data_IF_556902905896
#
_entry.id   IF_556902905896
#
_cell.length_a   1.000
_cell.length_b   1.000
_cell.length_c   1.000
_cell.angle_alpha   90.00
_cell.angle_beta   90.00
_cell.angle_gamma   90.00
#
_symmetry.space_group_name_H-M   'P 1'
#
loop_
_entity.id
_entity.type
_entity.pdbx_description
1 polymer ?
#
# COMPACT_ATOMS: atom_id res chain seq x y z
N UNK A 1 -20.04 -53.62 18.71
CA UNK A 1 -19.67 -53.19 17.29
C UNK A 1 -19.07 -52.49 16.90
N UNK A 2 -18.31 -52.56 15.60
CA UNK A 2 -17.50 -51.65 15.28
C UNK A 2 -17.88 -49.89 14.97
N UNK A 3 -17.26 -49.23 15.83
CA UNK A 3 -17.55 -47.55 15.94
C UNK A 3 -18.42 -47.50 14.42
N UNK A 4 -19.52 -46.61 14.07
CA UNK A 4 -19.61 -46.53 12.79
C UNK A 4 -19.15 -44.91 13.00
N UNK A 5 -18.25 -45.16 11.28
CA UNK A 5 -17.15 -44.27 10.85
C UNK A 5 -17.10 -43.72 9.56
N UNK A 6 -17.00 -42.52 9.31
CA UNK A 6 -17.11 -41.73 8.05
C UNK A 6 -15.46 -40.91 7.71
N UNK A 7 -14.67 -41.46 7.10
CA UNK A 7 -13.57 -40.65 6.65
C UNK A 7 -13.44 -39.73 5.62
N UNK A 8 -13.62 -38.58 5.64
CA UNK A 8 -13.56 -37.54 4.46
C UNK A 8 -12.28 -37.35 4.20
N UNK A 9 -11.72 -37.28 3.04
CA UNK A 9 -10.46 -38.14 2.55
C UNK A 9 -10.45 -37.11 0.90
N UNK A 10 -9.20 -35.80 0.86
CA UNK A 10 -8.79 -34.89 0.30
C UNK A 10 -8.02 -36.34 -0.97
N UNK A 11 -8.31 -36.55 -1.81
CA UNK A 11 -7.35 -37.60 -3.13
C UNK A 11 -6.45 -36.48 -3.92
N UNK A 12 -5.75 -35.78 -3.51
CA UNK A 12 -5.14 -34.43 -4.27
C UNK A 12 -5.91 -33.50 -5.47
N UNK A 13 -4.87 -33.25 -6.25
CA UNK A 13 -5.19 -31.93 -7.47
C UNK A 13 -5.51 -33.44 -8.67
N UNK A 14 -4.99 -34.53 -8.55
CA UNK A 14 -5.33 -35.90 -9.92
C UNK A 14 -4.39 -36.64 -9.76
N UNK A 15 -2.87 -36.28 -10.01
CA UNK A 15 -1.98 -37.61 -9.33
C UNK A 15 -2.14 -38.86 -8.49
N UNK A 16 -1.92 -39.63 -9.13
CA UNK A 16 -1.18 -40.58 -7.64
C UNK A 16 -0.45 -40.29 -6.54
N UNK A 17 0.48 -39.71 -7.35
CA UNK A 17 1.97 -39.30 -6.22
C UNK A 17 1.26 -37.98 -5.21
N UNK A 18 0.72 -37.46 -5.80
CA UNK A 18 0.03 -35.99 -5.15
C UNK A 18 -0.90 -36.78 -3.92
N UNK A 19 -1.38 -38.04 -3.39
CA UNK A 19 -2.18 -39.12 -1.86
C UNK A 19 -1.34 -39.23 -1.30
N UNK A 20 -1.87 -38.67 -0.18
CA UNK A 20 -1.18 -39.41 0.85
C UNK A 20 -1.43 -40.69 1.29
N UNK A 21 -0.26 -41.26 2.02
CA UNK A 21 -0.22 -42.66 2.19
C UNK A 21 -1.80 -42.82 3.60
N UNK A 22 -1.88 -41.93 4.29
CA UNK A 22 -3.05 -41.89 5.10
C UNK A 22 -4.41 -42.30 4.44
N UNK A 23 -4.42 -41.36 3.20
CA UNK A 23 -6.10 -41.37 2.22
C UNK A 23 -6.10 -43.01 1.37
N UNK A 24 -5.00 -43.38 0.75
CA UNK A 24 -4.35 -44.79 0.60
C UNK A 24 -5.02 -45.45 1.25
N UNK A 25 -4.42 -45.74 2.28
CA UNK A 25 -5.00 -46.72 3.60
C UNK A 25 -6.15 -46.78 3.81
N UNK A 26 -7.27 -45.27 4.15
CA UNK A 26 -8.32 -45.08 4.30
C UNK A 26 -9.14 -45.49 3.02
N UNK A 27 -9.12 -45.56 2.02
CA UNK A 27 -9.74 -46.27 0.53
C UNK A 27 -9.55 -47.36 0.37
N UNK A 28 -8.58 -47.88 0.87
CA UNK A 28 -8.30 -49.46 1.00
C UNK A 28 -8.85 -50.48 2.04
N UNK A 29 -9.23 -49.72 3.12
CA UNK A 29 -9.98 -50.45 4.21
C UNK A 29 -11.41 -49.73 4.34
N UNK A 30 -11.57 -49.14 3.01
CA UNK A 30 -13.32 -49.07 3.68
C UNK A 30 -14.54 -49.79 3.07
N UNK A 31 -15.11 -50.07 3.66
CA UNK A 31 -16.49 -50.65 3.17
C UNK A 31 -17.52 -50.10 1.74
N UNK A 32 -17.27 -48.89 2.25
CA UNK A 32 -18.03 -48.11 1.28
C UNK A 32 -17.23 -46.71 0.62
N UNK A 33 -16.59 -46.76 -0.59
CA UNK A 33 -16.52 -45.22 -1.01
C UNK A 33 -17.35 -44.40 -1.97
N UNK A 34 -17.69 -43.12 -1.85
CA UNK A 34 -18.50 -42.36 -1.63
C UNK A 34 -18.00 -40.88 -2.58
N UNK A 35 -18.50 -40.91 -3.64
CA UNK A 35 -17.66 -39.94 -4.59
C UNK A 35 -18.47 -39.00 -5.77
N UNK A 36 -17.77 -38.43 -6.59
CA UNK A 36 -17.89 -38.41 -7.47
C UNK A 36 -17.29 -39.08 -8.91
N UNK A 37 -18.32 -39.60 -9.49
CA UNK A 37 -18.18 -40.97 -10.90
C UNK A 37 -16.18 -40.57 -11.56
N UNK A 38 -16.00 -39.45 -11.56
CA UNK A 38 -14.63 -38.71 -12.02
C UNK A 38 -13.73 -39.19 -11.12
N UNK A 39 -13.74 -38.70 -9.83
CA UNK A 39 -12.44 -38.99 -8.97
C UNK A 39 -12.57 -40.20 -8.44
N UNK A 40 -13.79 -41.23 -9.04
CA UNK A 40 -12.96 -42.74 -9.14
C UNK A 40 -11.73 -43.34 -9.48
N UNK A 41 -11.61 -42.57 -10.82
CA UNK A 41 -10.60 -42.95 -11.31
C UNK A 41 -8.96 -42.95 -10.65
N UNK A 42 -9.26 -41.94 -10.14
CA UNK A 42 -7.75 -42.08 -9.43
C UNK A 42 -7.14 -42.62 -7.98
N UNK A 43 -8.37 -43.49 -7.84
CA UNK A 43 -8.24 -44.31 -6.51
C UNK A 43 -8.85 -45.33 -6.83
N UNK A 44 -8.75 -45.75 -7.85
CA UNK A 44 -9.51 -47.18 -8.22
C UNK A 44 -8.62 -48.57 -7.83
N UNK A 45 -7.52 -48.30 -8.39
CA UNK A 45 -6.40 -49.25 -7.99
C UNK A 45 -6.37 -50.05 -6.07
N UNK A 46 -6.80 -48.52 -5.81
CA UNK A 46 -6.68 -48.94 -3.91
C UNK A 46 -7.84 -49.11 -3.25
N UNK A 47 -8.92 -49.05 -4.56
CA UNK A 47 -10.35 -49.74 -3.60
C UNK A 47 -10.47 -51.30 -3.35
N UNK A 48 -11.27 -51.36 -2.13
CA UNK A 48 -10.84 -53.17 -1.95
C UNK A 48 -12.11 -53.49 -2.57
N UNK A 49 -11.71 -54.76 -3.73
CA UNK A 49 -12.37 -55.30 -4.70
C UNK A 49 -14.23 -55.78 -4.14
N UNK A 50 -14.50 -56.01 -2.97
CA UNK A 50 -15.19 -56.09 -1.96
C UNK A 50 -16.04 -54.45 -1.89
N UNK A 51 -15.60 -53.88 -2.04
CA UNK A 51 -15.92 -52.18 -1.60
C UNK A 51 -16.94 -51.92 -2.33
N UNK A 52 -18.00 -51.18 -1.73
CA UNK A 52 -19.60 -50.60 -2.68
C UNK A 52 -18.95 -49.42 -3.13
N UNK A 53 -18.89 -48.83 -4.30
CA UNK A 53 -18.87 -47.77 -4.83
C UNK A 53 -19.43 -46.84 -5.29
N UNK A 54 -20.45 -45.55 -4.66
CA UNK A 54 -21.34 -44.73 -4.74
C UNK A 54 -21.22 -43.43 -5.51
N UNK A 55 -21.69 -43.33 -6.49
CA UNK A 55 -21.60 -41.90 -7.47
C UNK A 55 -22.83 -41.70 -7.03
N UNK A 56 -22.83 -40.44 -7.02
CA UNK A 56 -24.00 -39.12 -6.73
C UNK A 56 -24.36 -38.35 -7.94
N UNK A 57 -23.52 -38.33 -8.96
CA UNK A 57 -23.21 -37.03 -10.04
C UNK A 57 -22.71 -35.93 -9.27
N UNK A 58 -22.72 -34.95 -10.44
CA UNK A 58 -22.58 -33.53 -10.16
C UNK A 58 -23.68 -33.07 -9.45
N UNK A 59 -23.27 -31.59 -8.35
CA UNK A 59 -24.90 -31.25 -7.86
C UNK A 59 -25.21 -31.57 -6.51
N UNK A 60 -25.54 -32.42 -5.90
CA UNK A 60 -25.65 -33.24 -5.16
C UNK A 60 -24.77 -34.04 -3.71
N UNK A 61 -24.21 -32.63 -3.97
CA UNK A 61 -23.28 -33.17 -2.39
C UNK A 61 -24.28 -33.31 -1.25
N UNK A 62 -24.95 -32.34 -0.98
CA UNK A 62 -26.47 -33.34 0.16
C UNK A 62 -26.34 -34.66 0.20
N UNK A 63 -27.14 -34.65 -0.87
CA UNK A 63 -27.08 -36.44 -1.29
C UNK A 63 -26.04 -37.20 -0.94
N UNK A 64 -24.72 -36.86 -1.65
CA UNK A 64 -23.60 -37.60 -1.09
C UNK A 64 -23.70 -37.54 0.10
N UNK A 65 -23.49 -36.65 0.81
CA UNK A 65 -23.41 -36.69 2.43
C UNK A 65 -24.28 -37.68 3.19
N UNK A 66 -26.01 -37.50 2.19
CA UNK A 66 -26.83 -37.96 2.99
C UNK A 66 -26.86 -40.01 3.24
N UNK A 67 -26.44 -40.19 1.97
CA UNK A 67 -25.83 -41.82 1.83
C UNK A 67 -24.73 -42.08 2.65
N UNK A 68 -23.63 -41.10 2.74
CA UNK A 68 -22.08 -41.32 3.34
C UNK A 68 -22.73 -41.81 4.91
N UNK A 69 -24.03 -40.92 5.38
CA UNK A 69 -24.45 -41.39 6.95
C UNK A 69 -25.16 -42.42 6.93
N UNK A 70 -26.35 -42.85 5.87
CA UNK A 70 -27.14 -44.53 5.73
C UNK A 70 -25.77 -45.30 6.34
N UNK A 71 -25.22 -45.25 5.34
CA UNK A 71 -24.12 -46.54 5.20
C UNK A 71 -23.36 -46.29 6.45
N UNK A 72 -22.84 -45.50 7.16
CA UNK A 72 -22.03 -45.41 8.20
C UNK A 72 -23.45 -46.03 9.59
N UNK A 73 -23.87 -45.68 9.65
CA UNK A 73 -24.59 -45.78 10.72
C UNK A 73 -25.43 -47.45 10.33
N UNK A 74 -25.02 -48.07 9.51
CA UNK A 74 -25.25 -49.55 9.12
C UNK A 74 -24.05 -50.21 9.78
N UNK A 75 -23.23 -49.32 10.17
CA UNK A 75 -21.83 -49.85 11.32
C UNK A 75 -20.76 -50.16 9.84
N UNK A 76 -20.90 -49.62 8.72
CA UNK A 76 -20.09 -49.72 7.67
C UNK A 76 -18.51 -48.77 8.08
N UNK A 77 -17.52 -48.80 7.02
CA UNK A 77 -16.56 -48.04 7.12
C UNK A 77 -16.78 -47.49 6.28
N UNK A 78 -16.96 -45.78 6.31
CA UNK A 78 -17.26 -45.35 4.60
C UNK A 78 -16.44 -44.27 4.23
N UNK A 79 -16.10 -43.85 3.43
CA UNK A 79 -15.10 -43.23 2.68
C UNK A 79 -14.97 -41.67 1.72
N UNK A 80 -15.73 -40.96 2.12
CA UNK A 80 -16.14 -39.89 1.51
C UNK A 80 -15.01 -39.04 0.72
N UNK A 81 -14.76 -39.32 -0.95
CA UNK A 81 -13.98 -38.54 -1.16
C UNK A 81 -13.94 -37.16 -1.88
N UNK A 82 -12.98 -36.39 -1.95
CA UNK A 82 -13.35 -34.79 -2.33
C UNK A 82 -11.67 -34.92 -3.60
N UNK A 83 -11.60 -34.46 -4.79
CA UNK A 83 -10.63 -33.60 -5.33
C UNK A 83 -9.55 -32.90 -4.26
N UNK A 84 -8.78 -32.58 -4.35
CA UNK A 84 -7.65 -31.94 -3.83
C UNK A 84 -8.07 -31.57 -2.23
N UNK A 85 -7.88 -31.24 -1.47
CA UNK A 85 -8.22 -31.25 -0.03
C UNK A 85 -9.92 -30.99 0.36
N UNK A 86 -10.39 -32.02 1.43
CA UNK A 86 -11.71 -31.97 1.73
C UNK A 86 -12.19 -30.71 2.28
N UNK A 87 -11.38 -29.79 3.21
CA UNK A 87 -11.97 -29.02 4.02
C UNK A 87 -11.99 -27.96 3.17
N UNK A 88 -11.40 -27.68 1.52
CA UNK A 88 -11.31 -26.06 1.59
C UNK A 88 -12.47 -26.58 -0.40
N UNK A 89 -13.49 -25.98 0.33
CA UNK A 89 -14.46 -26.52 -0.93
C UNK A 89 -15.15 -27.31 -1.03
N UNK A 90 -14.52 -28.65 -0.12
CA UNK A 90 -14.91 -29.70 -0.55
C UNK A 90 -15.78 -30.42 0.17
N UNK A 91 -15.83 -31.57 0.61
CA UNK A 91 -17.01 -32.35 1.64
C UNK A 91 -16.98 -32.44 2.92
N UNK A 92 -15.63 -32.10 3.50
CA UNK A 92 -15.79 -31.77 5.21
C UNK A 92 -16.53 -31.44 5.71
N UNK A 93 -16.64 -29.75 5.44
CA UNK A 93 -17.92 -29.15 6.16
C UNK A 93 -19.14 -29.46 6.05
N UNK A 94 -19.63 -29.98 4.74
CA UNK A 94 -20.85 -30.71 4.84
C UNK A 94 -20.99 -31.72 5.81
N UNK A 95 -20.43 -33.02 5.81
CA UNK A 95 -20.36 -34.13 6.35
C UNK A 95 -20.30 -33.11 8.19
N UNK A 96 -19.50 -32.64 8.70
CA UNK A 96 -20.15 -32.14 9.99
C UNK A 96 -21.56 -31.40 9.68
N UNK A 97 -21.41 -30.45 9.12
CA UNK A 97 -23.34 -29.82 9.48
C UNK A 97 -23.90 -30.60 9.47
N UNK A 98 -23.79 -31.95 8.71
CA UNK A 98 -24.91 -32.90 8.15
C UNK A 98 -25.25 -33.96 9.65
N UNK A 99 -23.85 -34.23 10.05
CA UNK A 99 -23.75 -34.92 11.44
C UNK A 99 -24.83 -33.99 12.70
N UNK A 100 -24.51 -32.91 12.63
CA UNK A 100 -24.55 -32.02 14.09
C UNK A 100 -26.76 -32.10 13.43
N UNK A 101 -26.90 -31.86 12.22
CA UNK A 101 -28.81 -31.75 11.88
C UNK A 101 -29.20 -33.03 12.23
N UNK A 102 -28.10 -34.15 11.87
CA UNK A 102 -28.70 -35.43 12.14
C UNK A 102 -28.80 -35.75 13.89
N UNK A 103 -28.01 -35.28 14.61
CA UNK A 103 -27.90 -35.75 16.05
C UNK A 103 -26.98 -36.91 15.49
N UNK A 104 -26.05 -37.20 14.68
CA UNK A 104 -25.50 -38.37 14.75
C UNK A 104 -23.91 -39.15 15.30
N UNK A 105 -24.39 -39.88 16.19
CA UNK A 105 -22.86 -40.22 16.85
C UNK A 105 -21.76 -40.99 16.10
N UNK A 106 -21.79 -40.49 14.64
CA UNK A 106 -21.11 -41.61 13.58
C UNK A 106 -19.56 -40.73 13.83
N UNK A 107 -18.47 -41.43 13.83
CA UNK A 107 -17.20 -41.05 14.06
C UNK A 107 -17.10 -40.61 12.55
N UNK A 108 -16.28 -38.80 13.06
CA UNK A 108 -15.75 -38.34 11.45
C UNK A 108 -14.32 -38.09 11.46
N UNK A 109 -13.86 -38.68 10.84
CA UNK A 109 -12.28 -38.09 10.51
C UNK A 109 -11.94 -37.48 8.83
N UNK A 110 -11.62 -36.78 9.39
CA UNK A 110 -11.03 -35.84 8.11
C UNK A 110 -9.42 -36.00 8.07
N UNK A 111 -9.37 -36.66 6.67
CA UNK A 111 -7.91 -36.70 6.15
C UNK A 111 -7.90 -35.13 4.74
N UNK A 112 -6.40 -34.91 5.31
CA UNK A 112 -6.08 -33.68 4.34
C UNK A 112 -5.93 -34.13 3.02
N UNK A 113 -5.53 -33.25 1.76
CA UNK A 113 -4.91 -33.33 0.55
C UNK A 113 -3.69 -32.28 0.19
N UNK A 114 -3.50 -32.72 -0.83
CA UNK A 114 -2.95 -31.62 -1.59
C UNK A 114 -4.23 -30.38 -2.73
N UNK A 115 -4.35 -29.55 -1.96
CA UNK A 115 -5.18 -29.00 -2.41
C UNK A 115 -4.86 -28.00 -4.35
N UNK A 116 -5.47 -27.79 -5.14
CA UNK A 116 -5.08 -27.60 -6.34
C UNK A 116 -4.24 -26.09 -6.46
N UNK A 117 -4.65 -24.90 -5.99
CA UNK A 117 -3.80 -23.96 -5.79
C UNK A 117 -1.94 -24.30 -4.95
N UNK A 118 -1.98 -24.97 -4.06
CA UNK A 118 -0.87 -25.97 -3.59
C UNK A 118 -0.01 -26.60 -5.04
N UNK A 119 -1.17 -27.18 -5.56
CA UNK A 119 0.23 -27.96 -7.26
C UNK A 119 -0.22 -26.87 -8.27
N UNK A 120 -0.71 -25.98 -8.62
CA UNK A 120 -0.57 -25.32 -9.07
C UNK A 120 0.98 -24.16 -9.04
N UNK A 121 0.98 -23.55 -8.11
CA UNK A 121 1.67 -23.12 -7.42
C UNK A 121 3.26 -23.60 -7.29
N UNK A 122 3.21 -24.80 -6.93
CA UNK A 122 4.64 -25.25 -7.31
C UNK A 122 4.86 -25.87 -8.91
N UNK A 123 4.14 -25.45 -9.72
CA UNK A 123 3.92 -25.90 -11.28
C UNK A 123 4.59 -24.40 -12.09
N UNK A 124 4.03 -22.97 -10.95
CA UNK A 124 4.63 -21.52 -11.43
C UNK A 124 5.69 -21.38 -10.86
N UNK A 125 6.17 -22.02 -9.61
CA UNK A 125 7.49 -21.74 -9.05
C UNK A 125 7.32 -21.44 -7.28
N UNK A 126 7.35 -20.34 -7.19
CA UNK A 126 6.53 -19.56 -5.40
C UNK A 126 5.85 -18.11 -5.77
N UNK A 127 4.82 -18.73 -6.25
CA UNK A 127 4.09 -17.54 -6.26
C UNK A 127 3.27 -17.30 -4.89
N UNK A 128 3.03 -18.34 -3.78
CA UNK A 128 2.35 -18.35 -2.58
C UNK A 128 3.63 -17.79 -1.37
N UNK A 129 4.91 -17.47 -1.81
CA UNK A 129 5.79 -17.06 -1.06
C UNK A 129 5.66 -16.53 0.08
N UNK A 130 4.34 -15.63 -0.05
CA UNK A 130 4.07 -14.31 1.21
C UNK A 130 2.24 -14.48 1.62
N UNK A 131 2.39 -13.95 2.26
CA UNK A 131 0.97 -13.74 2.91
C UNK A 131 -0.12 -13.99 1.74
N UNK A 132 -1.20 -15.13 1.64
CA UNK A 132 -2.53 -15.29 0.58
C UNK A 132 -3.37 -15.42 1.02
N UNK A 133 -4.39 -15.49 -0.02
CA UNK A 133 -5.75 -15.67 0.50
C UNK A 133 -5.99 -17.00 -0.41
N UNK A 134 -7.44 -17.75 -0.54
CA UNK A 134 -7.99 -18.66 -1.27
C UNK A 134 -9.93 -17.94 -1.83
N UNK A 135 -10.14 -17.67 -2.38
CA UNK A 135 -11.57 -16.87 -3.22
C UNK A 135 -12.21 -18.07 -3.93
N UNK A 136 -13.21 -18.69 -4.15
CA UNK A 136 -13.96 -18.73 -4.93
C UNK A 136 -14.93 -18.16 -5.78
N UNK A 137 -15.37 -17.77 -6.96
CA UNK A 137 -16.10 -17.46 -7.76
C UNK A 137 -17.29 -17.75 -7.47
N UNK A 138 -18.09 -18.82 -7.13
CA UNK A 138 -19.30 -19.69 -7.19
C UNK A 138 -20.28 -18.88 -6.38
N UNK A 139 -21.15 -18.32 -7.04
CA UNK A 139 -21.63 -17.33 -6.08
C UNK A 139 -23.31 -17.95 -6.04
N UNK A 140 -22.76 -19.67 -6.14
CA UNK A 140 -24.44 -20.32 -6.12
C UNK A 140 -25.41 -20.23 -4.73
N UNK A 141 -24.41 -20.22 -3.65
CA UNK A 141 -24.57 -20.71 -1.80
C UNK A 141 -23.97 -19.09 -1.47
N UNK A 142 -23.25 -18.65 -2.27
CA UNK A 142 -22.67 -17.12 -1.38
C UNK A 142 -22.56 -15.77 -2.19
N UNK A 143 -23.62 -14.65 -2.11
CA UNK A 143 -24.12 -13.57 -2.58
C UNK A 143 -22.88 -12.87 -3.35
N UNK A 144 -23.11 -12.76 -4.26
CA UNK A 144 -22.27 -11.77 -5.44
C UNK A 144 -21.26 -10.81 -4.24
N UNK A 145 -22.25 -10.19 -4.09
CA UNK A 145 -21.97 -8.52 -2.73
C UNK A 145 -20.71 -9.05 -1.61
N UNK A 146 -20.30 -10.25 -1.11
CA UNK A 146 -19.82 -10.35 -0.30
C UNK A 146 -18.96 -11.11 -1.17
N UNK A 147 -18.81 -11.87 -2.61
CA UNK A 147 -17.65 -12.54 -2.75
C UNK A 147 -16.68 -11.05 -3.27
N UNK A 148 -17.72 -10.18 -3.88
CA UNK A 148 -17.04 -8.80 -4.47
C UNK A 148 -16.41 -8.11 -3.09
N UNK A 149 -16.44 -8.12 -2.01
CA UNK A 149 -16.01 -7.25 -0.64
C UNK A 149 -15.00 -8.37 -0.72
N UNK A 150 -14.90 -9.78 -0.80
CA UNK A 150 -13.57 -10.21 -0.36
C UNK A 150 -12.74 -10.06 -1.50
N UNK A 151 -12.77 -10.05 -2.64
CA UNK A 151 -11.86 -9.52 -3.54
C UNK A 151 -11.45 -7.85 -3.50
N UNK A 152 -12.00 -6.74 -3.03
CA UNK A 152 -12.00 -6.27 -3.15
C UNK A 152 -10.47 -6.17 -1.92
N UNK A 153 -11.26 -6.78 -0.36
CA UNK A 153 -10.16 -6.88 0.87
C UNK A 153 -9.02 -7.17 0.25
N UNK A 154 -9.02 -8.72 -0.42
CA UNK A 154 -7.80 -8.84 -1.05
C UNK A 154 -6.89 -8.38 -1.96
N UNK A 155 -7.51 -7.31 -2.35
CA UNK A 155 -6.27 -6.61 -3.13
C UNK A 155 -6.03 -5.38 -2.41
N UNK A 156 -6.77 -4.50 -1.57
CA UNK A 156 -6.67 -3.61 -0.75
C UNK A 156 -5.08 -4.25 0.24
N UNK A 157 -5.25 -5.36 0.89
CA UNK A 157 -4.40 -6.15 2.00
C UNK A 157 -3.62 -6.59 1.35
N UNK A 158 -3.00 -6.25 0.12
CA UNK A 158 -2.07 -6.92 -0.54
C UNK A 158 -1.62 -8.39 -0.81
N UNK A 159 -3.06 -9.30 -0.81
CA UNK A 159 -2.60 -10.44 -0.79
C UNK A 159 -2.32 -10.96 -2.11
N UNK A 160 -1.45 -12.20 -2.37
CA UNK A 160 -1.74 -13.10 -3.12
C UNK A 160 -2.96 -13.83 -3.24
N UNK A 161 -3.45 -14.06 -4.12
CA UNK A 161 -4.89 -14.44 -4.58
C UNK A 161 -4.84 -15.74 -5.07
N UNK A 162 -5.06 -17.06 -4.67
CA UNK A 162 -5.49 -17.95 -5.30
C UNK A 162 -7.03 -17.81 -5.37
N UNK A 163 -7.59 -18.31 -6.80
CA UNK A 163 -9.19 -18.11 -7.59
C UNK A 163 -9.26 -19.84 -7.83
N UNK A 164 -10.71 -20.07 -7.07
CA UNK A 164 -11.04 -21.22 -6.98
C UNK A 164 -12.56 -21.05 -8.31
N UNK A 165 -13.11 -22.22 -9.06
CA UNK A 165 -14.40 -22.13 -9.74
C UNK A 165 -13.79 -21.38 -10.48
N UNK A 166 -13.09 -20.60 -11.17
CA UNK A 166 -13.79 -19.16 -11.58
C UNK A 166 -14.17 -19.29 -13.14
N UNK A 167 -14.32 -20.09 -13.80
CA UNK A 167 -15.85 -20.11 -14.23
C UNK A 167 -16.93 -21.67 -14.74
N UNK A 168 -17.72 -21.13 -15.17
CA UNK A 168 -18.61 -22.24 -15.47
C UNK A 168 -19.66 -21.51 -16.92
N UNK A 169 -20.60 -22.14 -17.01
CA UNK A 169 -21.62 -21.98 -18.27
C UNK A 169 -22.84 -20.76 -17.16
N UNK A 170 -22.78 -20.74 -16.37
CA UNK A 170 -23.64 -19.92 -15.56
C UNK A 170 -22.54 -18.67 -14.39
N UNK A 171 -21.69 -18.69 -14.67
CA UNK A 171 -20.32 -17.87 -14.45
C UNK A 171 -19.29 -17.20 -15.30
N UNK A 172 -19.95 -16.26 -16.29
CA UNK A 172 -18.93 -15.95 -17.46
C UNK A 172 -18.45 -14.62 -17.33
N UNK A 173 -18.76 -13.84 -16.40
CA UNK A 173 -18.64 -12.42 -15.86
C UNK A 173 -17.83 -12.41 -14.56
N UNK A 174 -17.57 -13.53 -13.88
CA UNK A 174 -17.37 -12.88 -12.21
C UNK A 174 -15.60 -12.68 -12.56
N UNK A 175 -14.85 -13.19 -13.23
CA UNK A 175 -13.70 -12.99 -13.56
C UNK A 175 -13.12 -12.00 -14.03
N UNK A 176 -13.90 -11.46 -14.96
CA UNK A 176 -14.00 -10.43 -15.77
C UNK A 176 -14.21 -9.41 -14.49
N UNK A 177 -14.89 -9.25 -13.30
CA UNK A 177 -15.50 -8.66 -12.68
C UNK A 177 -14.31 -8.57 -11.41
N UNK A 178 -13.52 -9.67 -11.33
CA UNK A 178 -12.44 -10.13 -10.24
C UNK A 178 -11.46 -9.06 -10.71
N UNK A 179 -11.13 -8.85 -12.19
CA UNK A 179 -9.38 -8.30 -12.62
C UNK A 179 -10.11 -6.98 -12.94
N UNK A 180 -11.13 -6.17 -12.90
CA UNK A 180 -11.60 -5.38 -12.97
C UNK A 180 -11.46 -4.12 -11.54
N UNK A 181 -11.98 -5.47 -10.62
CA UNK A 181 -11.80 -4.61 -9.13
C UNK A 181 -10.67 -4.49 -8.50
N UNK A 182 -9.75 -5.60 -8.93
CA UNK A 182 -8.07 -5.27 -8.48
C UNK A 182 -7.36 -4.44 -8.64
N UNK A 183 -7.57 -4.12 -10.51
CA UNK A 183 -7.25 -2.79 -11.04
C UNK A 183 -7.81 -1.48 -10.45
N UNK A 184 -9.13 -1.48 -10.22
CA UNK A 184 -9.82 -0.52 -9.32
C UNK A 184 -9.00 0.02 -7.99
N UNK A 185 -8.71 -0.74 -7.59
CA UNK A 185 -8.24 -0.93 -6.00
C UNK A 185 -6.30 -0.83 -6.04
N UNK A 186 -6.12 -0.01 -7.08
CA UNK A 186 -4.66 0.04 -7.47
C UNK A 186 -3.84 -1.34 -7.54
N UNK A 187 -4.00 -2.61 -7.73
CA UNK A 187 -3.38 -3.46 -8.26
C UNK A 187 -2.38 -3.19 -9.36
N UNK A 188 -1.81 -3.14 -9.94
CA UNK A 188 -0.69 -3.14 -11.24
C UNK A 188 -1.11 -3.56 -12.15
N UNK A 189 -1.25 -3.15 -13.37
CA UNK A 189 -1.22 -4.01 -14.41
C UNK A 189 -0.90 -4.53 -14.91
N UNK A 190 0.77 -4.86 -14.66
CA UNK A 190 1.69 -5.80 -14.76
C UNK A 190 1.89 -6.71 -14.15
N UNK A 191 1.11 -6.85 -12.41
CA UNK A 191 1.42 -7.83 -11.58
C UNK A 191 0.96 -9.36 -12.06
N UNK A 192 2.14 -10.05 -12.11
CA UNK A 192 1.69 -11.53 -12.60
C UNK A 192 0.65 -11.88 -12.49
N UNK A 193 0.04 -12.90 -12.98
CA UNK A 193 -1.11 -13.64 -12.90
C UNK A 193 -0.80 -14.60 -13.92
N UNK A 194 -0.62 -16.34 -13.01
CA UNK A 194 -0.59 -17.59 -13.33
C UNK A 194 -2.34 -18.25 -13.06
N UNK A 195 -2.20 -18.86 -14.61
CA UNK A 195 -3.46 -20.42 -14.61
C UNK A 195 -2.96 -21.24 -14.89
N UNK A 196 -2.95 -22.68 -14.20
CA UNK A 196 -2.91 -23.90 -14.54
C UNK A 196 -3.98 -24.64 -14.65
N UNK A 197 -4.61 -25.07 -16.07
CA UNK A 197 -5.34 -26.08 -16.46
C UNK A 197 -5.26 -27.46 -15.57
N UNK A 198 -6.09 -27.83 -15.07
CA UNK A 198 -5.83 -29.41 -14.97
C UNK A 198 -4.33 -29.87 -14.18
N UNK A 199 -4.23 -29.22 -13.34
CA UNK A 199 -2.82 -29.69 -12.23
C UNK A 199 -2.74 -30.72 -12.19
N UNK A 200 -1.89 -31.47 -12.46
CA UNK A 200 -1.39 -32.77 -11.98
C UNK A 200 -2.13 -34.38 -12.80
N UNK A 201 -2.38 -33.42 -13.66
CA UNK A 201 -3.21 -34.38 -15.00
C UNK A 201 -2.88 -34.40 -15.66
N UNK A 202 -3.34 -35.13 -17.02
CA UNK A 202 -3.14 -35.56 -18.39
C UNK A 202 -2.67 -34.47 -19.23
N UNK A 203 -3.96 -33.74 -19.09
CA UNK A 203 -4.09 -32.30 -19.54
C UNK A 203 -3.35 -31.04 -19.07
N UNK A 204 -2.30 -31.10 -18.32
CA UNK A 204 -2.11 -30.12 -17.70
C UNK A 204 -0.97 -29.07 -18.39
N UNK A 205 -2.05 -27.70 -18.41
CA UNK A 205 -1.33 -26.48 -19.03
C UNK A 205 -1.30 -25.50 -18.14
N UNK A 206 0.48 -24.54 -18.16
CA UNK A 206 0.28 -23.94 -17.36
C UNK A 206 1.05 -22.64 -18.05
N UNK A 207 0.16 -21.16 -17.61
CA UNK A 207 0.29 -20.02 -18.63
C UNK A 207 0.55 -18.87 -17.46
N UNK A 208 1.52 -18.07 -17.70
CA UNK A 208 2.20 -16.61 -16.67
C UNK A 208 1.72 -15.56 -18.06
N UNK A 209 1.08 -14.38 -17.91
CA UNK A 209 0.80 -13.37 -17.67
C UNK A 209 0.50 -12.05 -16.71
N UNK A 210 0.38 -10.85 -17.26
CA UNK A 210 0.13 -10.52 -16.46
C UNK A 210 -1.58 -9.90 -16.12
N UNK A 211 -1.69 -9.16 -15.00
CA UNK A 211 -3.08 -8.58 -14.51
C UNK A 211 -4.01 -8.42 -15.92
N UNK A 212 -3.17 -7.07 -16.67
CA UNK A 212 -4.02 -6.40 -17.73
C UNK A 212 -4.15 -7.30 -19.07
N UNK A 213 -3.28 -8.43 -19.02
CA UNK A 213 -3.32 -9.38 -20.69
C UNK A 213 -4.12 -10.11 -20.42
N UNK A 214 -3.92 -10.63 -18.95
CA UNK A 214 -4.93 -12.21 -18.57
C UNK A 214 -6.19 -12.10 -19.29
N UNK A 215 -6.03 -13.10 -20.30
CA UNK A 215 -8.09 -13.49 -20.63
C UNK A 215 -8.87 -14.22 -20.11
N UNK A 216 -9.99 -13.73 -19.04
CA UNK A 216 -10.86 -14.93 -18.75
C UNK A 216 -11.41 -16.16 -19.43
N UNK A 217 -11.27 -15.69 -21.23
CA UNK A 217 -11.65 -16.59 -21.91
C UNK A 217 -11.16 -17.64 -21.95
N UNK A 218 -9.79 -17.98 -21.90
CA UNK A 218 -8.90 -19.02 -21.41
C UNK A 218 -9.09 -19.91 -20.35
N UNK A 219 -9.77 -19.26 -19.41
CA UNK A 219 -10.16 -20.05 -18.50
C UNK A 219 -11.57 -21.09 -18.21
N UNK A 220 -11.32 -22.24 -18.27
CA UNK A 220 -12.07 -22.86 -17.40
C UNK A 220 -12.45 -23.39 -16.03
N UNK A 221 -13.67 -24.90 -15.95
CA UNK A 221 -13.82 -25.08 -14.85
C UNK A 221 -12.61 -25.86 -13.82
N UNK A 222 -11.52 -26.40 -14.61
CA UNK A 222 -10.61 -27.07 -14.18
C UNK A 222 -9.11 -26.41 -14.11
N UNK A 223 -9.26 -24.94 -14.02
CA UNK A 223 -8.16 -23.97 -13.99
C UNK A 223 -8.36 -23.20 -12.86
N UNK A 224 -7.12 -23.58 -12.17
CA UNK A 224 -6.62 -22.38 -11.12
C UNK A 224 -5.79 -21.54 -11.15
N UNK A 225 -6.16 -20.23 -10.62
CA UNK A 225 -5.87 -18.64 -10.85
C UNK A 225 -5.08 -18.00 -9.78
N UNK A 226 -3.65 -17.90 -10.02
CA UNK A 226 -2.66 -17.35 -8.80
C UNK A 226 -2.50 -15.68 -9.26
N UNK A 227 -2.87 -15.03 -8.49
CA UNK A 227 -2.63 -13.60 -8.95
C UNK A 227 -1.80 -12.91 -8.05
N UNK A 228 -0.33 -12.81 -8.61
CA UNK A 228 0.58 -11.56 -7.44
C UNK A 228 0.49 -10.65 -6.48
N UNK A 229 1.19 -10.41 -5.57
CA UNK A 229 0.95 -9.12 -4.87
C UNK A 229 1.87 -8.47 -5.65
N UNK A 230 2.06 -6.61 -5.00
CA UNK A 230 2.88 -5.88 -5.42
C UNK A 230 4.77 -6.53 -5.48
N UNK A 231 4.71 -7.07 -4.77
CA UNK A 231 6.30 -7.78 -5.01
C UNK A 231 6.17 -9.06 -5.36
N UNK A 232 5.15 -9.83 -6.16
CA UNK A 232 5.69 -10.69 -7.02
C UNK A 232 6.34 -10.41 -8.19
N UNK A 233 6.95 -11.06 -9.18
CA UNK A 233 7.36 -10.76 -10.55
C UNK A 233 7.60 -12.21 -11.07
N UNK A 234 7.92 -11.91 -12.56
CA UNK A 234 8.25 -13.13 -13.22
C UNK A 234 9.43 -13.22 -13.42
N UNK A 235 9.83 -14.60 -13.31
CA UNK A 235 11.24 -14.73 -14.22
C UNK A 235 11.10 -16.35 -15.21
N UNK A 236 11.47 -15.67 -16.08
CA UNK A 236 11.48 -17.13 -16.89
C UNK A 236 9.98 -17.19 -17.18
N UNK A 237 9.48 -18.50 -17.17
CA UNK A 237 8.14 -19.27 -16.93
C UNK A 237 7.41 -19.41 -15.93
N UNK A 238 8.48 -18.87 -14.64
CA UNK A 238 8.08 -18.83 -12.88
C UNK A 238 7.90 -17.77 -12.53
N UNK A 239 6.62 -17.96 -11.36
CA UNK A 239 6.26 -16.45 -10.83
C UNK A 239 7.27 -16.53 -9.65
N UNK A 240 7.49 -15.80 -8.99
CA UNK A 240 8.18 -15.37 -7.39
C UNK A 240 7.58 -14.51 -6.83
N UNK A 241 6.76 -14.51 -5.35
CA UNK A 241 6.92 -13.79 -3.88
C UNK A 241 7.77 -13.92 -3.18
N UNK A 242 8.93 -12.73 -3.71
CA UNK A 242 10.18 -12.74 -2.73
C UNK A 242 9.33 -12.66 -1.10
N UNK A 243 10.54 -13.79 -0.59
CA UNK A 243 10.27 -13.64 0.99
C UNK A 243 11.25 -12.43 1.62
N UNK A 244 12.06 -11.62 0.99
CA UNK A 244 12.67 -10.48 0.92
C UNK A 244 14.14 -10.38 1.36
N UNK A 245 14.85 -11.63 1.39
CA UNK A 245 16.28 -12.14 1.33
C UNK A 245 17.46 -11.56 0.48
N UNK A 246 16.45 -12.02 -1.16
CA UNK A 246 17.25 -10.87 -2.41
C UNK A 246 16.45 -9.65 -2.70
N UNK A 247 16.06 -9.17 -2.12
CA UNK A 247 15.75 -7.51 -2.38
C UNK A 247 16.97 -6.50 -2.82
N UNK A 248 17.15 -6.63 -4.28
CA UNK A 248 18.09 -5.77 -4.73
C UNK A 248 17.62 -4.58 -3.96
N UNK A 249 18.64 -4.57 -3.13
CA UNK A 249 18.64 -3.13 -2.62
C UNK A 249 19.56 -2.16 -4.07
N UNK A 250 18.39 -1.90 -4.46
CA UNK A 250 18.58 -0.61 -5.61
C UNK A 250 19.37 0.30 -4.71
N UNK A 251 20.94 0.32 -4.95
CA UNK A 251 22.06 1.76 -4.36
C UNK A 251 21.40 2.55 -5.25
N UNK A 252 20.38 2.91 -4.03
CA UNK A 252 20.52 4.71 -3.79
C UNK A 252 20.76 4.55 -2.55
N UNK A 253 22.01 5.32 -1.89
CA UNK A 253 22.67 5.71 -0.79
C UNK A 253 21.75 6.62 -0.13
N UNK A 254 20.49 6.04 -0.02
CA UNK A 254 19.39 6.66 1.07
C UNK A 254 19.92 5.95 2.16
N UNK A 255 20.64 6.70 3.41
CA UNK A 255 20.44 6.50 4.46
C UNK A 255 18.33 5.85 5.65
N UNK A 256 19.00 5.09 6.28
CA UNK A 256 17.26 4.84 6.97
C UNK A 256 16.62 5.77 7.67
N UNK A 257 16.90 7.10 7.45
CA UNK A 257 16.09 7.95 7.80
C UNK A 257 15.87 9.01 6.84
N UNK A 258 16.49 8.81 5.54
CA UNK A 258 15.58 9.42 4.45
C UNK A 258 14.58 8.17 3.73
N UNK A 259 14.88 7.22 4.08
CA UNK A 259 13.87 6.06 3.46
C UNK A 259 12.27 6.30 4.16
N UNK A 260 12.73 6.66 5.39
CA UNK A 260 11.65 6.97 6.31
C UNK A 260 10.89 8.60 5.70
N UNK A 261 11.64 9.37 5.80
CA UNK A 261 11.08 10.77 4.87
C UNK A 261 10.28 10.47 3.60
N UNK A 262 11.19 9.93 2.80
CA UNK A 262 10.25 9.50 1.43
C UNK A 262 9.03 8.41 1.49
N UNK A 263 8.71 7.74 2.98
CA UNK A 263 7.46 7.13 2.86
C UNK A 263 6.67 7.98 3.53
N UNK A 264 7.03 8.66 4.33
CA UNK A 264 5.88 9.81 4.95
C UNK A 264 5.80 10.51 3.82
N UNK A 265 6.43 11.06 3.37
CA UNK A 265 5.75 11.96 2.13
C UNK A 265 5.04 11.11 1.02
N UNK A 266 5.12 10.17 0.47
CA UNK A 266 4.27 8.98 0.02
C UNK A 266 3.13 9.07 0.60
N UNK A 267 2.74 8.90 1.68
CA UNK A 267 1.88 8.78 3.00
C UNK A 267 0.86 10.06 3.32
N UNK A 268 1.81 11.13 3.23
CA UNK A 268 0.93 12.03 3.38
C UNK A 268 0.61 12.65 1.95
N UNK A 269 0.93 12.33 0.59
CA UNK A 269 0.48 12.51 -0.90
C UNK A 269 -0.61 11.84 -0.50
N UNK A 270 -0.61 10.70 -0.76
CA UNK A 270 -1.73 9.65 -0.37
C UNK A 270 -2.71 10.04 -0.06
N UNK A 271 -2.85 11.56 1.25
CA UNK A 271 -3.92 11.58 2.23
C UNK A 271 -4.58 12.78 1.49
N UNK A 272 -3.92 13.52 1.06
CA UNK A 272 -4.19 14.85 0.37
C UNK A 272 -5.64 15.10 -0.36
N UNK A 273 -6.30 16.19 -0.15
CA UNK A 273 -7.70 16.43 -0.18
C UNK A 273 -7.74 16.34 -2.15
N UNK A 274 -6.58 17.51 -2.11
CA UNK A 274 -6.57 17.83 -3.49
C UNK A 274 -5.45 17.43 -4.14
N UNK A 275 -6.32 16.15 -5.14
CA UNK A 275 -4.61 15.83 -6.17
C UNK A 275 -4.05 16.56 -7.19
N UNK A 276 -4.58 17.89 -7.47
CA UNK A 276 -4.36 18.65 -8.52
C UNK A 276 -3.49 19.78 -7.92
N UNK A 277 -2.53 19.79 -7.47
CA UNK A 277 -1.65 20.40 -6.75
C UNK A 277 -0.29 21.04 -7.88
N UNK A 278 -0.21 22.26 -7.96
CA UNK A 278 1.77 22.41 -9.07
C UNK A 278 2.39 21.80 -7.67
N UNK A 279 3.33 21.78 -8.81
CA UNK A 279 5.05 20.75 -7.62
C UNK A 279 5.74 21.89 -7.08
N UNK A 280 5.83 22.67 -7.08
CA UNK A 280 6.15 23.72 -6.42
C UNK A 280 5.53 24.00 -5.15
N UNK A 281 4.41 24.48 -5.49
CA UNK A 281 3.44 24.36 -4.19
C UNK A 281 3.21 22.92 -3.48
N UNK A 282 2.84 22.11 -4.16
CA UNK A 282 3.36 20.93 -3.23
C UNK A 282 4.02 19.94 -2.42
N UNK A 283 5.16 20.93 -3.28
CA UNK A 283 6.52 20.17 -2.39
C UNK A 283 6.64 21.05 -0.78
N UNK A 284 6.56 22.42 -1.29
CA UNK A 284 6.17 23.34 0.22
C UNK A 284 5.28 22.25 1.38
N UNK A 285 3.90 22.33 0.78
CA UNK A 285 3.30 21.52 1.37
C UNK A 285 3.32 20.58 2.16
N UNK A 286 3.98 19.56 1.52
CA UNK A 286 4.45 17.85 1.48
C UNK A 286 4.88 18.26 3.11
N UNK A 287 6.15 18.99 3.13
CA UNK A 287 7.27 19.77 3.89
C UNK A 287 6.44 20.45 5.01
N UNK A 288 5.64 20.98 4.48
CA UNK A 288 5.09 21.89 6.09
C UNK A 288 4.25 20.75 6.85
N UNK A 289 3.53 19.83 5.89
CA UNK A 289 2.62 19.16 6.64
C UNK A 289 3.39 17.74 7.37
N UNK A 290 4.62 17.11 7.33
CA UNK A 290 5.32 16.27 7.97
C UNK A 290 5.98 16.84 8.98
N UNK A 291 6.23 18.34 8.83
CA UNK A 291 6.92 19.08 10.39
C UNK A 291 5.95 19.52 11.14
N UNK A 292 4.39 19.69 10.78
CA UNK A 292 3.66 19.75 11.54
C UNK A 292 2.67 18.73 12.10
N UNK A 293 2.92 17.78 11.53
CA UNK A 293 1.33 16.52 11.21
C UNK A 293 0.18 17.03 11.55
N UNK A 294 -0.17 18.32 10.46
CA UNK A 294 -1.31 19.03 10.37
C UNK A 294 -1.88 19.29 8.95
N UNK A 295 -2.37 18.73 8.53
CA UNK A 295 -3.53 18.74 7.40
C UNK A 295 -4.26 19.92 7.03
N UNK A 296 -4.21 21.06 7.74
CA UNK A 296 -5.06 22.06 7.95
C UNK A 296 -4.07 22.41 6.67
N UNK A 297 -2.71 22.79 7.13
CA UNK A 297 -1.73 23.37 5.88
C UNK A 297 -2.12 23.44 4.51
N UNK A 298 -3.15 22.25 4.29
CA UNK A 298 -3.90 22.31 2.86
C UNK A 298 -4.69 23.59 2.48
N UNK A 299 -5.02 24.60 3.26
CA UNK A 299 -5.66 25.72 3.38
C UNK A 299 -5.22 26.74 3.86
N UNK A 300 -4.09 26.68 4.69
CA UNK A 300 -3.37 27.55 5.33
C UNK A 300 -1.94 28.16 4.54
N UNK A 301 -1.50 26.63 3.97
CA UNK A 301 -0.28 27.26 3.18
C UNK A 301 -0.69 27.96 1.93
N UNK A 302 -0.22 28.87 1.24
CA UNK A 302 -0.59 29.77 0.48
C UNK A 302 1.29 30.24 -0.01
N UNK A 303 1.41 29.69 -1.45
CA UNK A 303 2.59 30.36 -1.95
C UNK A 303 2.16 31.38 -3.23
N UNK A 304 3.15 31.86 -3.38
CA UNK A 304 2.75 32.82 -5.10
C UNK A 304 3.47 31.46 -6.22
N UNK A 305 2.93 31.71 -7.22
CA UNK A 305 2.94 30.66 -8.74
C UNK A 305 4.37 30.26 -8.54
N UNK A 306 5.07 29.54 -8.71
CA UNK A 306 6.51 29.51 -8.78
C UNK A 306 7.55 30.11 -8.35
N UNK A 307 7.12 30.62 -6.58
CA UNK A 307 7.90 30.75 -5.74
C UNK A 307 9.16 30.21 -5.24
N UNK A 308 8.83 29.17 -4.79
CA UNK A 308 10.02 27.70 -4.64
C UNK A 308 10.83 27.57 -5.79
N UNK A 309 10.67 27.69 -6.77
CA UNK A 309 11.37 27.25 -7.92
C UNK A 309 12.31 28.62 -8.36
N UNK A 310 11.70 29.20 -8.51
CA UNK A 310 12.07 30.70 -8.50
C UNK A 310 13.28 31.18 -7.87
N UNK A 311 13.29 30.98 -6.15
CA UNK A 311 14.42 31.32 -5.00
C UNK A 311 15.01 29.96 -5.07
N UNK A 312 14.75 28.95 -5.19
CA UNK A 312 15.84 28.10 -5.85
C UNK A 312 16.84 28.04 -7.20
N UNK A 313 16.14 28.93 -7.73
CA UNK A 313 16.77 29.38 -9.23
C UNK A 313 17.77 31.03 -9.05
N UNK A 314 16.86 31.43 -8.16
CA UNK A 314 18.34 32.70 -7.98
C UNK A 314 19.25 32.34 -6.86
N UNK A 315 19.21 31.18 -5.93
CA UNK A 315 20.28 30.28 -5.28
C UNK A 315 21.26 29.94 -6.53
N UNK A 316 20.78 29.27 -7.54
CA UNK A 316 21.99 28.43 -8.10
C UNK A 316 22.79 29.53 -9.11
N UNK A 317 22.09 30.69 -9.79
CA UNK A 317 22.65 31.62 -10.67
C UNK A 317 23.73 32.78 -9.32
N UNK A 318 23.22 32.26 -8.21
CA UNK A 318 24.40 33.19 -7.61
C UNK A 318 23.75 34.57 -7.05
N UNK A 319 22.48 34.98 -7.32
CA UNK A 319 21.48 36.25 -6.79
C UNK A 319 21.27 36.00 -5.68
N UNK A 320 20.91 34.98 -5.25
CA UNK A 320 20.23 34.72 -3.73
C UNK A 320 21.44 34.35 -2.93
N UNK A 321 22.26 35.05 -1.72
CA UNK A 321 22.84 34.36 -0.78
C UNK A 321 23.16 34.23 0.40
N UNK A 322 22.31 35.24 0.49
CA UNK A 322 21.85 35.32 2.29
C UNK A 322 20.28 35.30 2.62
N UNK A 323 19.94 34.50 3.93
CA UNK A 323 18.96 34.33 4.54
C UNK A 323 18.99 34.96 5.71
N UNK A 324 18.48 35.74 5.75
CA UNK A 324 18.01 36.13 6.84
C UNK A 324 16.60 35.90 8.04
N UNK A 325 16.78 35.43 8.96
CA UNK A 325 15.73 35.38 10.00
C UNK A 325 15.62 36.09 11.11
N UNK A 326 14.42 36.43 11.90
CA UNK A 326 13.81 37.03 12.49
C UNK A 326 14.31 36.60 13.90
N UNK A 327 14.17 35.10 14.06
CA UNK A 327 14.90 34.23 15.31
C UNK A 327 15.66 33.20 15.70
N UNK A 328 16.70 33.00 16.23
CA UNK A 328 17.52 32.33 15.82
C UNK A 328 17.41 30.77 15.97
N UNK A 329 16.01 30.41 16.82
CA UNK A 329 15.31 28.79 16.26
C UNK A 329 15.24 28.69 14.77
N UNK A 330 14.74 29.61 14.06
CA UNK A 330 14.37 29.76 12.82
C UNK A 330 15.94 29.35 11.89
N UNK A 331 16.93 30.02 12.61
CA UNK A 331 18.02 29.63 11.11
C UNK A 331 19.02 28.18 12.04
N UNK A 332 18.64 27.76 13.18
CA UNK A 332 18.70 26.69 13.35
C UNK A 332 18.33 25.26 12.93
N UNK A 333 16.97 25.32 12.40
CA UNK A 333 16.53 24.79 11.90
C UNK A 333 16.71 25.00 10.38
N UNK A 334 17.26 25.59 9.90
CA UNK A 334 17.62 25.13 8.06
C UNK A 334 18.80 24.81 8.09
N UNK A 335 19.03 23.43 6.87
CA UNK A 335 19.97 22.70 6.95
C UNK A 335 20.95 23.03 6.13
N UNK A 336 22.31 22.66 7.49
CA UNK A 336 23.75 23.52 7.23
C UNK A 336 24.34 22.58 5.95
N UNK A 337 23.73 21.01 5.59
CA UNK A 337 24.78 20.29 4.79
C UNK A 337 24.14 21.26 3.57
N UNK A 338 22.37 21.62 2.82
CA UNK A 338 22.17 22.49 1.84
C UNK A 338 22.38 23.92 1.99
N UNK A 339 23.23 24.37 2.93
CA UNK A 339 23.81 26.07 2.97
C UNK A 339 24.83 25.75 2.51
N UNK A 340 25.76 24.55 3.33
CA UNK A 340 27.46 24.64 2.24
C UNK A 340 27.07 24.29 0.91
N UNK A 341 26.17 23.28 0.23
CA UNK A 341 26.37 23.06 -0.62
C UNK A 341 25.79 23.97 -1.93
N UNK A 342 25.58 24.70 -1.56
CA UNK A 342 24.22 25.77 -2.42
C UNK A 342 25.50 26.79 -2.37
N UNK A 343 26.49 27.57 -1.10
CA UNK A 343 26.89 28.27 -0.91
C UNK A 343 25.96 29.82 0.00
N UNK A 344 24.97 29.15 0.28
CA UNK A 344 24.09 30.28 0.72
C UNK A 344 24.31 30.49 2.24
N UNK A 345 24.42 31.95 2.96
CA UNK A 345 24.40 32.54 4.46
C UNK A 345 23.21 32.74 4.90
N UNK A 346 23.30 32.13 6.29
CA UNK A 346 22.05 31.91 7.16
C UNK A 346 22.19 33.36 8.86
N UNK A 347 21.89 34.50 8.15
CA UNK A 347 21.83 35.06 9.68
C UNK A 347 21.24 35.90 10.61
N UNK A 348 21.22 35.81 11.65
CA UNK A 348 20.21 36.46 12.49
C UNK A 348 20.44 37.46 13.26
N UNK A 349 19.83 38.67 13.20
CA UNK A 349 20.50 39.54 14.00
C UNK A 349 20.15 40.16 15.42
N UNK A 350 19.04 39.23 16.18
CA UNK A 350 18.23 39.28 16.64
C UNK A 350 19.41 39.46 18.41
N UNK A 351 20.44 38.52 18.21
CA UNK A 351 21.38 39.00 19.15
C UNK A 351 22.82 39.98 19.32
N UNK A 352 22.55 40.42 18.20
CA UNK A 352 24.02 41.41 17.34
C UNK A 352 23.99 42.43 18.96
N UNK A 353 25.09 43.07 19.26
CA UNK A 353 25.15 44.30 20.22
C UNK A 353 24.52 45.40 19.49
N UNK A 354 24.69 45.62 18.67
CA UNK A 354 24.22 46.93 17.50
C UNK A 354 22.48 47.46 18.17
N UNK A 355 21.98 45.96 17.69
CA UNK A 355 21.05 45.71 17.97
C UNK A 355 20.40 45.68 18.99
N UNK A 356 20.50 46.33 20.46
CA UNK A 356 20.09 46.28 21.68
C UNK A 356 20.13 47.54 21.85
N UNK A 357 21.08 47.87 21.49
CA UNK A 357 20.95 49.86 21.41
C UNK A 357 20.26 50.51 20.26
N UNK A 358 19.83 50.23 18.93
CA UNK A 358 18.71 50.41 18.38
C UNK A 358 17.50 49.95 19.01
N UNK A 359 17.02 49.10 19.46
CA UNK A 359 15.77 48.58 20.08
C UNK A 359 15.55 50.29 21.35
N UNK A 360 16.45 50.08 22.15
CA UNK A 360 16.07 50.73 23.11
C UNK A 360 15.90 52.40 22.45
N UNK A 361 16.99 52.95 21.60
CA UNK A 361 17.08 54.44 21.09
C UNK A 361 15.80 54.88 20.23
N UNK A 362 14.95 53.87 19.80
CA UNK A 362 14.10 54.23 18.65
C UNK A 362 12.81 53.36 19.54
N UNK A 363 12.76 52.84 20.50
CA UNK A 363 11.79 52.56 21.20
C UNK A 363 11.03 51.15 20.28
N UNK A 364 11.91 50.52 19.71
CA UNK A 364 11.14 49.40 19.35
C UNK A 364 11.70 47.93 19.23
N UNK A 365 10.42 47.13 19.01
CA UNK A 365 11.66 45.56 19.68
C UNK A 365 12.84 45.63 19.26
N UNK A 366 13.84 44.21 19.84
CA UNK A 366 14.60 43.61 18.96
C UNK A 366 15.08 43.60 17.91
N UNK A 367 13.82 42.40 17.62
CA UNK A 367 13.66 41.95 16.51
C UNK A 367 13.17 42.93 14.85
N UNK A 368 12.26 43.83 15.29
CA UNK A 368 12.36 44.96 14.45
C UNK A 368 13.87 45.86 13.95
N UNK A 369 14.48 46.10 15.27
CA UNK A 369 15.93 46.89 15.21
C UNK A 369 17.19 45.37 14.70
N UNK A 370 16.90 44.04 14.63
CA UNK A 370 17.40 43.38 13.85
C UNK A 370 17.11 43.29 12.06
N UNK A 371 15.99 43.61 11.88
CA UNK A 371 15.64 43.69 10.19
C UNK A 371 15.96 44.84 10.10
N UNK A 372 16.09 45.57 10.77
CA UNK A 372 16.45 47.45 9.96
C UNK A 372 18.14 47.17 9.96
N UNK A 373 18.80 46.19 10.75
CA UNK A 373 20.39 46.07 10.66
C UNK A 373 20.41 45.46 9.74
N UNK A 374 20.03 44.03 9.58
CA UNK A 374 19.79 43.21 8.20
C UNK A 374 19.99 43.48 6.85
N UNK A 375 18.75 45.18 6.67
CA UNK A 375 18.47 45.52 5.15
C UNK A 375 19.28 46.48 5.20
N UNK A 376 19.89 46.96 6.01
CA UNK A 376 21.65 47.87 5.91
C UNK A 376 22.32 47.06 5.27
N UNK A 377 22.85 45.75 5.58
CA UNK A 377 24.30 44.85 5.11
C UNK A 377 23.32 44.25 3.71
N UNK A 378 22.35 43.48 4.03
CA UNK A 378 21.59 42.62 3.21
C UNK A 378 19.98 43.38 2.57
N UNK A 379 19.89 44.09 2.10
CA UNK A 379 18.92 44.97 1.45
C UNK A 379 18.02 43.67 0.78
N UNK A 380 18.67 42.74 -0.28
CA UNK A 380 18.29 41.50 -1.28
C UNK A 380 18.08 40.18 -1.04
N UNK A 381 18.49 39.98 0.18
CA UNK A 381 18.23 38.46 1.18
C UNK A 381 17.11 37.91 0.95
N UNK A 382 16.58 36.47 1.25
CA UNK A 382 15.57 36.03 1.75
C UNK A 382 15.33 36.41 2.92
N UNK A 383 14.30 36.83 3.08
CA UNK A 383 13.29 37.60 4.84
C UNK A 383 12.40 35.99 5.53
N UNK A 384 13.46 35.72 6.13
CA UNK A 384 12.13 34.35 7.30
C UNK A 384 11.33 35.04 8.43
N UNK A 385 10.77 34.93 8.48
CA UNK A 385 9.79 35.11 9.82
C UNK A 385 9.18 33.66 10.37
N UNK A 386 9.15 33.54 11.53
CA UNK A 386 8.84 32.10 12.16
C UNK A 386 8.34 32.46 13.43
N UNK A 387 8.65 33.94 14.48
CA UNK A 387 8.09 34.21 15.21
C UNK A 387 6.95 35.75 15.45
N UNK A 388 8.04 36.84 15.35
CA UNK A 388 7.43 38.12 15.53
C UNK A 388 7.30 38.67 14.54
N UNK A 389 5.55 39.10 14.63
CA UNK A 389 5.05 39.92 13.72
C UNK A 389 4.99 40.99 13.34
N UNK A 390 5.77 42.02 14.47
CA UNK A 390 6.45 43.17 14.27
C UNK A 390 7.74 43.00 13.54
N UNK A 391 8.48 42.07 13.66
CA UNK A 391 9.91 42.34 12.26
C UNK A 391 9.18 42.26 11.27
N UNK A 392 8.34 41.21 10.95
CA UNK A 392 7.38 41.35 9.63
C UNK A 392 6.75 42.67 8.78
N UNK A 393 6.49 43.27 9.86
CA UNK A 393 5.90 44.45 9.87
C UNK A 393 7.02 45.42 9.37
N UNK A 394 7.97 45.44 9.95
CA UNK A 394 9.00 46.33 9.62
C UNK A 394 9.64 45.89 8.69
N UNK A 395 9.88 45.15 7.69
CA UNK A 395 10.29 44.54 6.51
C UNK A 395 9.34 45.30 5.77
N UNK A 396 8.30 45.08 5.72
CA UNK A 396 6.92 45.65 5.00
C UNK A 396 7.34 46.89 4.86
N UNK A 397 7.40 47.95 5.89
CA UNK A 397 7.53 49.56 5.97
C UNK A 397 8.90 49.63 4.99
N UNK A 398 10.22 49.28 4.95
CA UNK A 398 11.04 49.32 5.14
C UNK A 398 11.00 48.60 3.36
N UNK A 399 10.51 48.44 2.75
CA UNK A 399 9.99 47.98 1.28
C UNK A 399 9.36 48.79 0.87
N UNK A 400 8.48 49.72 1.38
CA UNK A 400 7.43 51.05 1.08
C UNK A 400 8.56 51.76 1.18
N UNK A 401 9.74 52.53 1.83
CA UNK A 401 10.66 53.16 1.46
C UNK A 401 11.73 52.72 0.71
N UNK A 402 11.58 52.32 -0.21
CA UNK A 402 12.53 51.62 -0.67
C UNK A 402 14.23 51.58 -0.45
N UNK A 403 14.15 50.78 0.95
CA UNK A 403 15.31 50.51 1.55
C UNK A 403 15.69 48.70 1.43
N UNK A 404 14.38 48.43 1.30
CA UNK A 404 14.15 46.85 1.06
C UNK A 404 14.44 46.04 -0.63
N UNK A 405 14.56 45.41 -0.80
CA UNK A 405 14.90 44.95 -2.00
C UNK A 405 14.25 43.21 -1.91
N UNK A 406 14.12 42.73 -1.10
CA UNK A 406 14.04 41.15 -0.73
C UNK A 406 13.72 39.83 -2.01
N UNK A 407 14.48 39.25 -1.92
CA UNK A 407 14.62 38.30 -3.34
C UNK A 407 13.97 37.36 -2.86
N UNK A 408 12.92 37.32 -1.85
CA UNK A 408 11.80 36.91 -0.64
C UNK A 408 11.38 36.89 0.26
N UNK A 409 10.24 36.69 0.62
CA UNK A 409 9.70 36.33 1.33
C UNK A 409 8.78 34.99 1.91
N UNK A 410 9.48 34.54 3.53
CA UNK A 410 8.76 33.68 3.83
C UNK A 410 8.30 33.97 4.95
N UNK A 411 6.78 34.49 5.33
CA UNK A 411 6.09 34.72 6.30
C UNK A 411 5.56 33.28 6.89
N UNK A 412 5.96 33.02 7.76
CA UNK A 412 4.88 32.25 9.14
C UNK A 412 5.30 32.67 10.49
N UNK A 413 5.19 33.89 11.34
CA UNK A 413 4.94 34.55 12.14
C UNK A 413 3.69 33.51 12.99
N UNK A 414 3.91 32.79 14.27
CA UNK A 414 2.74 32.04 14.98
C UNK A 414 2.45 33.49 15.94
N UNK A 415 1.24 32.85 16.68
CA UNK A 415 0.32 33.84 17.82
C UNK A 415 -0.99 34.64 17.54
N UNK A 416 -1.28 35.74 18.53
CA UNK A 416 -2.25 35.82 18.66
C UNK A 416 -2.11 37.01 18.69
N UNK A 417 -1.46 38.13 18.74
CA UNK A 417 -1.68 39.57 18.62
C UNK A 417 -0.89 40.14 17.29
N UNK A 418 -1.55 40.78 15.96
CA UNK A 418 -0.74 41.59 14.92
C UNK A 418 -0.20 40.11 14.01
N UNK A 419 -0.39 39.12 13.98
CA UNK A 419 0.10 37.97 13.17
C UNK A 419 -0.42 37.32 11.66
N UNK A 420 -2.12 38.16 11.73
CA UNK A 420 -2.49 37.96 10.58
C UNK A 420 -2.50 39.22 9.74
N UNK A 421 -2.26 39.89 10.06
CA UNK A 421 -2.40 41.61 9.78
C UNK A 421 -0.91 41.53 9.16
N UNK A 422 0.01 41.48 10.12
CA UNK A 422 1.55 41.14 9.52
C UNK A 422 2.10 40.42 8.33
N UNK A 423 0.95 39.33 7.69
CA UNK A 423 1.14 38.27 6.87
C UNK A 423 0.52 38.74 5.88
N UNK A 424 -0.70 39.69 5.96
CA UNK A 424 -1.64 40.19 5.04
C UNK A 424 -0.38 41.31 4.92
N UNK A 425 0.03 42.14 5.37
CA UNK A 425 0.87 43.31 4.80
C UNK A 425 2.02 42.73 3.96
N UNK A 426 2.47 41.45 3.55
CA UNK A 426 3.06 41.22 2.59
C UNK A 426 2.58 41.05 1.45
N UNK A 427 1.32 40.73 1.25
CA UNK A 427 0.48 40.32 -0.35
C UNK A 427 0.24 41.39 -1.10
N UNK A 428 0.57 43.15 -0.94
CA UNK A 428 0.65 43.59 -1.33
C UNK A 428 2.11 43.85 -2.53
N UNK A 429 3.23 42.85 -2.33
CA UNK A 429 4.43 43.24 -2.78
C UNK A 429 4.12 42.24 -4.08
N UNK A 430 3.63 42.30 -4.56
CA UNK A 430 2.85 41.46 -5.98
C UNK A 430 4.50 41.00 -6.34
N UNK A 431 5.35 41.61 -6.71
CA UNK A 431 6.65 41.20 -7.36
C UNK A 431 7.67 40.82 -6.90
N UNK A 432 7.74 40.18 -4.91
CA UNK A 432 8.46 39.52 -4.74
C UNK A 432 7.73 37.98 -4.48
N UNK A 433 8.51 36.87 -4.48
CA UNK A 433 7.93 35.54 -4.59
C UNK A 433 7.73 35.75 -2.64
N UNK A 434 6.70 35.24 -2.40
CA UNK A 434 6.29 35.01 -1.22
C UNK A 434 5.39 33.66 -1.17
N UNK A 435 5.92 33.13 0.57
CA UNK A 435 5.32 31.79 0.61
C UNK A 435 4.64 32.20 2.18
N UNK A 436 3.34 32.43 2.69
CA UNK A 436 3.15 32.36 3.38
C UNK A 436 2.11 31.50 4.32
N UNK A 437 2.20 31.31 5.28
CA UNK A 437 0.99 30.66 6.53
C UNK A 437 -0.08 31.26 7.46
N UNK A 438 -1.29 31.05 6.20
CA UNK A 438 -2.06 32.29 6.66
C UNK A 438 -3.05 31.92 7.70
N UNK A 439 -3.57 33.11 8.74
CA UNK A 439 -4.12 32.99 9.87
C UNK A 439 -3.22 32.99 11.22
N UNK A 440 -3.53 32.00 12.57
CA UNK A 440 -2.74 32.59 13.69
C UNK A 440 -1.32 31.28 13.90
N UNK A 441 -1.25 30.23 12.80
CA UNK A 441 -0.77 28.83 12.64
C UNK A 441 0.72 29.57 12.15
N UNK A 442 1.78 29.16 12.29
CA UNK A 442 3.27 29.49 12.15
C UNK A 442 4.55 28.91 12.91
N UNK A 443 5.59 29.40 12.80
CA UNK A 443 6.55 28.93 14.05
C UNK A 443 7.71 28.74 13.31
N UNK A 444 9.03 28.67 13.83
CA UNK A 444 9.95 28.65 13.17
C UNK A 444 10.49 27.63 12.98
N UNK A 445 9.94 26.50 13.43
CA UNK A 445 10.05 25.23 12.72
C UNK A 445 9.35 25.28 11.07
N UNK A 446 8.38 25.30 11.43
CA UNK A 446 7.80 25.71 9.70
C UNK A 446 8.31 26.84 9.26
N UNK A 447 8.43 28.04 9.18
CA UNK A 447 9.60 28.69 8.79
C UNK A 447 10.89 28.33 8.17
N UNK A 448 11.72 27.45 8.59
CA UNK A 448 13.07 26.64 8.38
C UNK A 448 12.41 25.78 7.46
N UNK A 449 11.31 24.89 7.72
CA UNK A 449 11.08 23.70 7.02
C UNK A 449 10.55 24.47 5.75
N UNK A 450 10.09 25.81 5.49
CA UNK A 450 9.53 26.05 4.12
C UNK A 450 11.12 26.54 3.61
N UNK A 451 11.91 27.17 3.86
CA UNK A 451 13.32 27.38 3.65
C UNK A 451 14.20 26.07 3.16
N UNK A 452 14.01 24.92 4.03
CA UNK A 452 14.32 23.44 3.39
C UNK A 452 13.89 23.25 1.96
N UNK A 453 12.47 23.36 1.56
CA UNK A 453 12.00 23.07 0.97
C UNK A 453 12.07 23.80 -0.29
N UNK A 454 12.79 25.20 -0.46
CA UNK A 454 13.38 25.86 -1.44
C UNK A 454 14.38 25.34 -1.65
N UNK A 455 15.03 24.88 -0.74
CA UNK A 455 16.95 24.47 -0.79
C UNK A 455 16.72 23.24 -1.34
N UNK A 456 15.90 22.49 -1.46
CA UNK A 456 15.91 20.29 -2.06
C UNK A 456 14.55 20.92 -3.26
N UNK A 457 14.28 22.23 -3.38
CA UNK A 457 13.37 21.70 -4.63
C UNK A 457 13.52 20.72 -6.00
N UNK A 458 15.04 20.43 -6.67
CA UNK A 458 15.05 19.86 -7.46
C UNK A 458 14.37 18.13 -7.06
N UNK A 459 14.47 17.92 -5.99
CA UNK A 459 14.08 16.52 -5.26
C UNK A 459 12.72 16.24 -5.20
N UNK A 460 11.71 17.47 -5.78
CA UNK A 460 10.30 17.23 -5.46
C UNK A 460 9.63 16.17 -6.97
N UNK A 461 10.24 16.62 -7.90
CA UNK A 461 9.79 15.71 -9.11
C UNK A 461 9.87 13.53 -8.72
N UNK A 462 11.07 13.65 -8.06
CA UNK A 462 10.91 12.42 -7.35
C UNK A 462 10.74 12.15 -6.43
N UNK A 463 10.09 12.95 -5.47
CA UNK A 463 9.39 13.13 -4.17
C UNK A 463 10.70 12.40 -3.82
N UNK A 464 11.76 12.76 -3.37
CA UNK A 464 12.59 12.03 -2.81
C UNK A 464 13.35 13.05 -1.82
N UNK A 465 12.82 13.61 -0.78
CA UNK A 465 13.04 14.12 0.49
C UNK A 465 14.09 13.58 1.22
N UNK A 466 15.42 14.60 1.63
CA UNK A 466 16.09 14.35 2.80
C UNK A 466 17.37 13.95 2.52
N UNK A 467 17.80 14.33 1.46
CA UNK A 467 19.54 14.49 0.60
C UNK A 467 20.60 15.03 1.17
N UNK A 468 19.93 15.59 2.59
CA UNK A 468 20.93 16.77 3.64
C UNK A 468 20.62 16.18 5.23
N UNK A 469 20.02 15.17 5.22
CA UNK A 469 19.16 14.85 6.35
C UNK A 469 20.76 13.49 7.35
#
# INVERSE_FOLDING_TARGET
MKQPKIIVAGIGPGSEQDITPAVLAAVSEADVVVGYKYYFRFIRDFVRPDAECIDTGMKRERVRAEQAFEYAEQGKTVCVISSGDAGIYGMTPLIYEMKRERQSDVEIIALPGISAFQKAASLLGAPVGHDFCVISLSDLMTPWERIERRIIAAAQADFVTAVYNPKSEGRYWQLYRLRELFLQEGRSPETPVGYVRQAGRDEQEIHVTTLSAFDPEEVDMFTVIIIGNSQTYSFGETMITPRGYYRETKEDATGIGQDIMIRSFRTIDGELKNKNIPLDHKWALLHAIHTTADFDMEKLLYTDPGAVASLYHAIGEGKLKTIVTDVTMAASGIRKGALQRLGVEVKCYLNDERVAEMAASKGITRTQAGIRLAVEEHPDALFVFGNAPTALMELCDLIRKERAHPSGIVAAPVGFVHVQESKHMTKPFVHIPKLIVEGRKGGSNLAATLVNAILCYPDAEQLRPGRDV
#
